data_IF_738117562881
#
_entry.id   IF_738117562881
#
_cell.length_a   1.000
_cell.length_b   1.000
_cell.length_c   1.000
_cell.angle_alpha   90.00
_cell.angle_beta   90.00
_cell.angle_gamma   90.00
#
_symmetry.space_group_name_H-M   'P 1'
#
loop_
_entity.id
_entity.type
_entity.pdbx_description
1 polymer ?
#
# COMPACT_ATOMS: atom_id res chain seq x y z
N UNK A 1 -17.16 4.83 -13.23
CA UNK A 1 -18.04 4.27 -12.67
C UNK A 1 -18.15 4.60 -10.65
N UNK A 2 -19.14 4.98 -10.36
CA UNK A 2 -19.23 4.91 -8.82
C UNK A 2 -19.53 4.05 -8.15
N UNK A 3 -18.17 3.86 -6.89
CA UNK A 3 -19.09 2.50 -6.29
C UNK A 3 -19.92 2.04 -5.96
N UNK A 4 -20.42 3.53 -5.50
CA UNK A 4 -21.94 3.43 -4.43
C UNK A 4 -22.97 2.80 -5.32
N UNK A 5 -23.48 2.61 -6.57
CA UNK A 5 -24.14 2.23 -7.50
C UNK A 5 -23.86 0.83 -7.94
N UNK A 6 -22.46 0.18 -7.31
CA UNK A 6 -22.59 -1.29 -7.42
C UNK A 6 -23.12 -2.32 -6.85
N UNK A 7 -23.86 -3.21 -7.30
CA UNK A 7 -24.04 -4.46 -6.58
C UNK A 7 -22.57 -5.28 -5.98
N UNK A 8 -23.12 -5.97 -4.56
CA UNK A 8 -21.63 -6.76 -3.98
C UNK A 8 -21.35 -7.42 -4.83
N UNK A 9 -21.74 -8.57 -5.95
CA UNK A 9 -20.85 -9.39 -7.23
C UNK A 9 -20.23 -8.67 -8.25
N UNK A 10 -20.96 -7.59 -8.36
CA UNK A 10 -19.93 -6.79 -9.29
C UNK A 10 -18.89 -6.12 -8.25
N UNK A 11 -18.73 -5.45 -7.17
CA UNK A 11 -18.09 -4.92 -6.19
C UNK A 11 -16.34 -6.47 -6.09
N UNK A 12 -17.68 -7.53 -5.77
CA UNK A 12 -16.09 -8.62 -5.90
C UNK A 12 -15.39 -8.99 -7.22
N UNK A 13 -16.15 -8.69 -8.04
CA UNK A 13 -15.50 -9.24 -9.46
C UNK A 13 -14.48 -7.83 -9.69
N UNK A 14 -15.23 -6.80 -9.47
CA UNK A 14 -14.01 -5.25 -9.52
C UNK A 14 -13.09 -5.73 -8.82
N UNK A 15 -13.18 -6.13 -7.34
CA UNK A 15 -11.62 -6.02 -6.42
C UNK A 15 -10.78 -7.09 -6.79
N UNK A 16 -11.34 -8.05 -7.72
CA UNK A 16 -10.84 -9.66 -8.20
C UNK A 16 -9.51 -8.70 -9.28
N UNK A 17 -10.37 -8.16 -10.15
CA UNK A 17 -9.61 -6.94 -11.56
C UNK A 17 -8.78 -6.37 -11.22
N UNK A 18 -9.02 -5.87 -9.98
CA UNK A 18 -7.58 -4.40 -9.02
C UNK A 18 -7.00 -5.04 -8.51
N UNK A 19 -7.06 -6.59 -7.60
CA UNK A 19 -5.71 -7.14 -7.40
C UNK A 19 -5.19 -7.78 -8.63
N UNK A 20 -5.56 -8.49 -9.70
CA UNK A 20 -4.62 -8.68 -10.95
C UNK A 20 -4.31 -7.93 -10.97
N UNK A 21 -4.65 -6.33 -11.39
CA UNK A 21 -3.36 -5.45 -11.87
C UNK A 21 -2.61 -5.07 -10.80
N UNK A 22 -2.64 -5.34 -9.74
CA UNK A 22 -1.66 -4.91 -8.81
C UNK A 22 -0.83 -5.84 -9.18
N UNK A 23 -1.07 -6.84 -9.53
CA UNK A 23 0.10 -8.37 -9.32
C UNK A 23 0.52 -7.87 -10.40
N UNK A 24 0.12 -7.77 -11.94
CA UNK A 24 1.01 -7.09 -13.34
C UNK A 24 1.89 -6.12 -12.91
N UNK A 25 1.13 -5.12 -11.87
CA UNK A 25 2.18 -3.62 -11.82
C UNK A 25 3.47 -4.12 -11.05
N UNK A 26 3.16 -4.75 -10.12
CA UNK A 26 4.40 -5.33 -9.17
C UNK A 26 5.18 -5.62 -10.02
N UNK A 27 4.64 -7.04 -10.71
CA UNK A 27 5.58 -7.81 -11.91
C UNK A 27 6.41 -6.70 -12.88
N UNK A 28 5.06 -5.84 -12.92
CA UNK A 28 6.62 -4.48 -13.74
C UNK A 28 7.19 -3.80 -13.62
N UNK A 29 7.00 -3.35 -11.95
CA UNK A 29 8.08 -2.95 -11.19
C UNK A 29 9.44 -3.25 -10.91
N UNK A 30 9.34 -4.83 -10.92
CA UNK A 30 10.37 -5.59 -10.46
C UNK A 30 11.53 -5.92 -11.89
N UNK A 31 10.62 -5.97 -12.71
CA UNK A 31 11.28 -6.00 -14.42
C UNK A 31 11.92 -4.60 -14.48
N UNK A 32 11.62 -3.69 -14.35
CA UNK A 32 12.16 -2.45 -14.71
C UNK A 32 13.18 -2.18 -13.26
N UNK A 33 13.17 -2.60 -12.32
CA UNK A 33 14.77 -2.64 -11.20
C UNK A 33 15.51 -3.36 -12.06
N UNK A 34 15.03 -4.63 -12.81
CA UNK A 34 16.19 -5.19 -12.97
C UNK A 34 16.97 -4.63 -14.48
N UNK A 35 15.89 -3.96 -15.36
CA UNK A 35 16.52 -3.28 -16.51
C UNK A 35 17.91 -1.87 -16.10
N UNK A 36 16.84 -0.94 -15.17
CA UNK A 36 17.63 -0.16 -14.71
C UNK A 36 19.29 -0.76 -13.97
N UNK A 37 19.19 -2.03 -13.07
CA UNK A 37 20.36 -2.49 -12.42
C UNK A 37 21.34 -3.12 -14.11
N UNK A 38 20.66 -3.21 -14.88
CA UNK A 38 22.12 -3.75 -15.94
C UNK A 38 21.66 -2.67 -17.13
N UNK A 39 21.04 -1.11 -17.03
CA UNK A 39 21.74 -0.15 -17.51
C UNK A 39 22.66 0.60 -16.68
N UNK A 40 22.63 0.77 -15.72
CA UNK A 40 23.42 0.75 -14.89
C UNK A 40 25.50 0.32 -14.87
N UNK A 41 25.14 -0.72 -14.96
CA UNK A 41 26.04 -1.81 -15.22
C UNK A 41 26.98 -1.59 -16.68
N UNK A 42 25.53 -1.15 -17.42
CA UNK A 42 26.32 -1.37 -18.59
C UNK A 42 27.16 0.46 -18.88
N UNK A 43 26.45 1.40 -18.18
CA UNK A 43 26.96 2.69 -18.22
C UNK A 43 28.53 2.60 -17.28
N UNK A 44 28.94 2.13 -16.02
CA UNK A 44 29.75 1.96 -15.87
C UNK A 44 30.99 1.23 -16.20
N UNK A 45 30.97 0.48 -17.88
CA UNK A 45 31.29 -0.17 -18.33
C UNK A 45 31.81 0.83 -19.48
N UNK A 46 31.02 2.03 -20.12
CA UNK A 46 30.94 2.43 -21.15
C UNK A 46 32.15 3.81 -20.77
N UNK A 47 32.04 3.69 -19.08
CA UNK A 47 32.54 5.12 -18.48
C UNK A 47 34.13 4.55 -18.79
N UNK A 48 34.67 3.65 -18.66
CA UNK A 48 35.77 2.93 -18.56
C UNK A 48 36.23 2.71 -19.87
N UNK A 49 35.56 2.59 -21.07
CA UNK A 49 35.89 2.86 -22.71
C UNK A 49 36.00 3.83 -23.35
N UNK A 50 35.97 5.23 -22.70
CA UNK A 50 35.89 6.21 -23.01
C UNK A 50 34.34 7.19 -23.79
N UNK A 51 33.35 5.44 -23.71
CA UNK A 51 32.15 5.88 -24.90
C UNK A 51 31.45 6.79 -24.73
N UNK A 52 31.70 8.05 -25.14
CA UNK A 52 30.97 9.00 -25.36
C UNK A 52 28.98 8.95 -25.63
N UNK A 53 28.59 8.64 -26.87
CA UNK A 53 27.31 8.48 -27.13
C UNK A 53 27.02 7.37 -26.76
N UNK A 54 27.79 6.35 -26.28
CA UNK A 54 27.37 5.59 -25.67
C UNK A 54 26.79 5.92 -24.12
N UNK A 55 27.35 6.15 -23.13
CA UNK A 55 27.02 7.11 -22.00
C UNK A 55 26.08 7.94 -22.12
N UNK A 56 26.08 8.95 -23.29
CA UNK A 56 24.60 9.76 -23.29
C UNK A 56 23.51 9.08 -23.49
N UNK A 57 23.52 7.64 -24.37
CA UNK A 57 22.29 6.80 -24.69
C UNK A 57 21.62 5.96 -23.36
N UNK A 58 22.75 5.66 -22.54
CA UNK A 58 22.14 4.76 -21.54
C UNK A 58 22.05 5.63 -19.85
N UNK A 59 22.41 6.77 -20.21
CA UNK A 59 21.43 7.47 -19.49
C UNK A 59 20.52 8.33 -19.50
N UNK A 60 19.91 8.15 -21.25
CA UNK A 60 18.71 8.42 -21.66
C UNK A 60 17.52 7.35 -21.22
N UNK A 61 18.16 6.27 -21.69
CA UNK A 61 17.67 5.15 -21.40
C UNK A 61 17.23 4.88 -19.76
N UNK A 62 18.00 5.24 -18.74
CA UNK A 62 17.71 5.07 -17.43
C UNK A 62 16.75 6.34 -17.04
N UNK A 63 17.07 7.32 -17.62
CA UNK A 63 15.49 8.59 -17.48
C UNK A 63 14.21 7.94 -17.77
N UNK A 64 14.53 7.29 -18.63
CA UNK A 64 13.20 6.86 -19.42
C UNK A 64 12.88 5.36 -18.51
N UNK A 65 13.39 4.79 -18.30
CA UNK A 65 13.16 3.31 -17.08
C UNK A 65 12.57 3.85 -15.54
N UNK A 66 13.65 5.08 -15.32
CA UNK A 66 13.36 5.34 -14.00
C UNK A 66 12.10 5.92 -13.63
N UNK A 67 11.60 6.64 -14.74
CA UNK A 67 10.32 7.37 -15.12
C UNK A 67 8.94 6.52 -15.24
N UNK A 68 9.00 5.95 -16.03
CA UNK A 68 8.17 4.72 -15.87
C UNK A 68 8.05 3.55 -15.18
N UNK A 69 8.82 3.71 -14.01
CA UNK A 69 9.13 2.98 -12.90
C UNK A 69 7.99 3.92 -11.83
N UNK A 70 8.06 5.13 -11.64
CA UNK A 70 7.42 6.17 -10.87
C UNK A 70 6.14 5.75 -11.22
N UNK A 71 5.61 5.94 -12.92
CA UNK A 71 4.43 6.00 -13.28
C UNK A 71 3.85 4.77 -12.33
N UNK A 72 4.95 3.41 -12.97
CA UNK A 72 4.18 2.22 -11.80
C UNK A 72 3.87 2.22 -10.24
N UNK A 73 4.33 3.13 -9.73
CA UNK A 73 4.24 2.80 -8.44
C UNK A 73 3.01 3.92 -8.13
N UNK A 74 2.69 5.18 -8.91
CA UNK A 74 1.78 5.98 -8.91
C UNK A 74 0.14 5.12 -9.19
N UNK A 75 0.33 4.40 -10.50
CA UNK A 75 -0.41 4.00 -10.73
C UNK A 75 -0.66 2.63 -9.44
N UNK A 76 0.28 2.02 -9.09
CA UNK A 76 0.17 1.09 -7.80
C UNK A 76 -0.78 1.66 -7.05
N UNK A 77 -1.02 3.13 -6.33
CA UNK A 77 -1.23 3.50 -5.07
C UNK A 77 -2.87 3.48 -5.23
N UNK A 78 -3.11 3.94 -6.70
CA UNK A 78 -4.19 4.13 -7.18
C UNK A 78 -5.32 3.16 -7.38
N UNK A 79 -4.44 2.29 -7.74
CA UNK A 79 -5.27 1.22 -7.62
C UNK A 79 -5.64 0.02 -6.24
N UNK A 80 -4.52 0.52 -5.21
CA UNK A 80 -4.90 -0.18 -3.87
C UNK A 80 -5.55 0.94 -3.05
N UNK A 81 -5.56 2.27 -3.78
CA UNK A 81 -6.69 3.20 -3.09
C UNK A 81 -7.90 2.82 -3.28
N UNK A 82 -8.32 2.16 -4.64
CA UNK A 82 -9.64 1.80 -5.25
C UNK A 82 -9.95 0.38 -4.77
N UNK A 83 -9.06 -0.69 -4.44
CA UNK A 83 -9.33 -1.91 -4.11
C UNK A 83 -9.50 -1.56 -2.03
N UNK A 84 -9.18 -0.78 -1.20
CA UNK A 84 -9.26 -0.64 -0.18
C UNK A 84 -10.78 -0.18 -0.07
N UNK A 85 -11.25 0.68 -0.83
CA UNK A 85 -12.55 1.55 -0.71
C UNK A 85 -13.86 0.41 -1.21
N UNK A 86 -13.38 -0.58 -2.31
CA UNK A 86 -13.98 -1.69 -3.00
C UNK A 86 -14.16 -2.84 -1.48
N UNK A 87 -13.34 -3.14 -0.69
CA UNK A 87 -13.32 -3.97 0.80
C UNK A 87 -14.00 -3.06 1.65
N UNK A 88 -13.85 -1.57 1.82
CA UNK A 88 -14.86 -1.05 2.74
C UNK A 88 -16.19 -1.20 2.43
N UNK A 89 -16.52 -0.98 1.47
CA UNK A 89 -18.27 -1.10 0.87
C UNK A 89 -18.08 -2.12 1.23
N UNK A 90 -17.92 -3.79 0.63
CA UNK A 90 -18.60 -4.93 0.83
C UNK A 90 -18.36 -5.06 2.25
N UNK A 91 -17.55 -4.43 3.19
CA UNK A 91 -17.53 -5.12 4.81
C UNK A 91 -18.85 -4.12 5.13
N UNK A 92 -19.11 -3.43 4.94
CA UNK A 92 -20.36 -1.88 4.78
C UNK A 92 -21.35 -2.77 4.41
N UNK A 93 -21.99 -3.70 3.54
CA UNK A 93 -22.70 -3.73 2.72
C UNK A 93 -23.13 -5.70 3.59
N UNK A 94 -21.94 -6.48 4.00
CA UNK A 94 -22.05 -7.83 5.10
C UNK A 94 -22.30 -7.42 6.06
N UNK A 95 -22.68 -6.38 6.92
CA UNK A 95 -23.01 -5.97 8.22
C UNK A 95 -24.69 -6.18 8.19
N UNK A 96 -24.90 -7.39 8.71
CA UNK A 96 -26.29 -7.52 9.06
C UNK A 96 -26.47 -6.85 10.12
N UNK A 97 -28.07 -5.93 9.92
CA UNK A 97 -28.69 -5.13 10.36
C UNK A 97 -29.23 -5.98 11.65
N UNK A 98 -28.57 -6.47 12.79
CA UNK A 98 -28.97 -7.48 13.77
C UNK A 98 -27.61 -6.77 15.27
N UNK A 99 -28.33 -5.46 16.11
CA UNK A 99 -29.41 -5.92 16.79
C UNK A 99 -30.06 -4.62 17.14
N UNK A 100 -31.55 -4.05 17.19
CA UNK A 100 -31.93 -3.07 18.06
C UNK A 100 -32.78 -4.15 18.78
N UNK A 101 -31.45 -4.07 20.30
CA UNK A 101 -32.72 -4.31 21.52
C UNK A 101 -32.02 -3.30 22.69
N UNK A 102 -32.81 -2.21 22.92
CA UNK A 102 -32.48 -1.54 24.41
C UNK A 102 -33.61 -2.13 25.31
N UNK A 103 -32.55 -2.07 26.49
CA UNK A 103 -33.28 -2.09 27.83
C UNK A 103 -32.33 -1.77 28.85
N UNK A 104 -32.02 -0.29 29.12
CA UNK A 104 -32.43 0.17 30.56
C UNK A 104 -31.79 -0.02 31.67
N UNK A 105 -31.30 1.03 32.52
CA UNK A 105 -30.71 1.49 33.54
C UNK A 105 -30.50 -0.21 34.89
N UNK A 106 -29.56 -0.16 35.37
CA UNK A 106 -29.65 -0.05 37.23
C UNK A 106 -28.31 0.16 37.60
N UNK A 107 -28.34 1.25 38.48
CA UNK A 107 -27.21 1.47 39.24
C UNK A 107 -26.51 0.67 40.28
N UNK A 108 -25.66 0.49 40.37
CA UNK A 108 -25.10 0.20 41.85
C UNK A 108 -23.83 1.05 42.67
N UNK A 109 -23.84 1.20 44.03
CA UNK A 109 -23.37 2.65 44.37
C UNK A 109 -22.09 1.46 45.59
N UNK A 110 -21.15 2.06 45.74
CA UNK A 110 -19.93 1.75 46.97
C UNK A 110 -19.52 0.92 46.50
N UNK A 111 -17.61 1.14 46.69
CA UNK A 111 -17.21 2.37 47.91
C UNK A 111 -15.88 2.07 48.13
N UNK A 112 -14.75 2.83 48.11
CA UNK A 112 -13.55 2.89 48.96
C UNK A 112 -12.10 1.83 49.05
N UNK A 113 -11.32 2.39 48.94
CA UNK A 113 -10.38 2.48 49.58
C UNK A 113 -8.97 0.91 49.20
N UNK A 114 -7.44 1.50 49.62
CA UNK A 114 -6.79 1.90 49.46
C UNK A 114 -5.26 1.83 48.93
N UNK A 115 -4.80 2.96 48.97
CA UNK A 115 -2.82 3.41 48.11
C UNK A 115 -2.39 2.37 49.15
N UNK A 116 -1.44 2.12 47.42
CA UNK A 116 -0.07 2.20 48.14
C UNK A 116 1.53 2.60 46.68
N UNK A 117 1.72 3.63 45.76
CA UNK A 117 3.15 3.92 46.59
C UNK A 117 4.02 3.06 46.45
N UNK A 118 5.22 2.94 45.69
CA UNK A 118 5.96 3.82 45.09
C UNK A 118 7.09 3.46 43.82
N UNK A 119 7.13 4.32 43.12
CA UNK A 119 8.12 4.66 42.46
C UNK A 119 9.72 3.49 41.65
N UNK A 120 10.24 4.40 40.25
CA UNK A 120 10.79 3.94 39.58
C UNK A 120 12.47 3.29 39.10
N UNK A 121 12.39 2.80 38.35
CA UNK A 121 14.60 2.83 38.10
C UNK A 121 14.33 2.62 36.73
N UNK A 122 15.31 3.88 36.63
CA UNK A 122 16.14 4.03 35.10
C UNK A 122 16.98 3.27 34.69
N UNK A 123 16.82 3.34 33.33
CA UNK A 123 18.55 2.74 33.34
C UNK A 123 19.06 1.57 32.55
N UNK A 124 18.69 0.97 31.70
CA UNK A 124 20.50 1.20 30.92
C UNK A 124 20.08 1.25 29.52
N UNK A 125 21.57 1.75 28.97
CA UNK A 125 21.79 1.89 27.48
C UNK A 125 23.03 0.72 27.16
N UNK A 126 23.01 0.46 26.28
CA UNK A 126 23.63 -0.08 25.05
C UNK A 126 22.96 -0.07 24.03
#
# INVERSE_FOLDING_TARGET
REISTMNEEEMQSDLTDVQDKLERVSQQISHLDEQIAYLKKLFRRAVKNDGYAVRYNLRMQLSISSGVKVMYHHYAATMQARANELMRQLRCSSSPSSLSSATSDESTDGGTEAARNTDPLELNKC
#
